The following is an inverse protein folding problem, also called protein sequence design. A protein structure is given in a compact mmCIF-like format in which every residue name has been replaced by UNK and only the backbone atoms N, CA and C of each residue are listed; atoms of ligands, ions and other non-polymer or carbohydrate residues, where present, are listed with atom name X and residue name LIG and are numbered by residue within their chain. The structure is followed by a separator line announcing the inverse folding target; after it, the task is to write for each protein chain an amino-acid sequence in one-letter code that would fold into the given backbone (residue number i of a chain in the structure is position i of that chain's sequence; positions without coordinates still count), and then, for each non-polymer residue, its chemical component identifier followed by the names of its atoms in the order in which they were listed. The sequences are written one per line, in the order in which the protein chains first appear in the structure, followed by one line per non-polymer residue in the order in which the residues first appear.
data_IF_067836418287
#
_entry.id   IF_067836418287
#
_cell.length_a   1.000
_cell.length_b   1.000
_cell.length_c   1.000
_cell.angle_alpha   90.00
_cell.angle_beta   90.00
_cell.angle_gamma   90.00
#
_symmetry.space_group_name_H-M   'P 1'
#
loop_
_entity.id
_entity.type
_entity.pdbx_description
1 polymer ?
#
# COMPACT_ATOMS: atom_id res chain seq x y z
N UNK A 1 -25.93 62.48 -11.81
CA UNK A 1 -26.69 61.70 -10.41
C UNK A 1 -26.52 60.21 -10.98
N UNK A 2 -26.79 59.81 -11.81
CA UNK A 2 -26.55 59.07 -12.34
C UNK A 2 -25.53 57.88 -12.45
N UNK A 3 -23.86 58.85 -12.49
CA UNK A 3 -22.92 57.54 -12.28
C UNK A 3 -22.08 57.19 -11.24
N UNK A 4 -22.74 58.13 -9.98
CA UNK A 4 -22.26 58.06 -8.84
C UNK A 4 -23.12 56.47 -7.98
N UNK A 5 -24.81 56.63 -9.06
CA UNK A 5 -25.34 55.90 -8.33
C UNK A 5 -24.80 54.36 -8.84
N UNK A 6 -24.53 54.29 -9.87
CA UNK A 6 -24.00 52.92 -10.95
C UNK A 6 -22.63 52.33 -9.89
N UNK A 7 -21.77 53.26 -9.37
CA UNK A 7 -20.58 52.80 -8.87
C UNK A 7 -20.88 52.75 -7.24
N UNK A 8 -22.00 53.26 -6.67
CA UNK A 8 -22.34 52.48 -5.07
C UNK A 8 -22.86 51.26 -5.52
N UNK A 9 -23.87 51.22 -6.44
CA UNK A 9 -24.74 49.69 -6.77
C UNK A 9 -23.37 48.63 -6.99
N UNK A 10 -22.29 49.03 -7.93
CA UNK A 10 -21.34 47.91 -8.19
C UNK A 10 -20.73 47.72 -6.67
N UNK A 11 -20.06 48.94 -5.91
CA UNK A 11 -19.56 48.61 -5.09
C UNK A 11 -20.25 47.47 -3.84
N UNK A 12 -21.56 47.92 -3.32
CA UNK A 12 -22.48 47.08 -2.91
C UNK A 12 -22.33 45.68 -3.47
N UNK A 13 -22.71 45.17 -4.74
CA UNK A 13 -22.77 44.03 -5.40
C UNK A 13 -21.36 43.30 -4.97
N UNK A 14 -20.04 43.75 -5.56
CA UNK A 14 -19.13 42.91 -5.62
C UNK A 14 -18.73 43.12 -3.79
N UNK A 15 -19.16 43.70 -2.32
CA UNK A 15 -19.33 43.54 -1.12
C UNK A 15 -20.08 42.41 -0.88
N UNK A 16 -21.20 42.47 -1.53
CA UNK A 16 -22.40 40.89 -1.52
C UNK A 16 -21.95 39.83 -2.18
N UNK A 17 -20.91 39.67 -3.11
CA UNK A 17 -20.08 38.61 -3.50
C UNK A 17 -18.97 38.21 -2.59
N UNK A 18 -18.21 39.58 -2.39
CA UNK A 18 -16.96 39.13 -1.51
C UNK A 18 -17.78 38.04 0.10
N UNK A 19 -18.59 38.54 0.49
CA UNK A 19 -19.39 37.94 1.77
C UNK A 19 -19.85 36.15 1.35
N UNK A 20 -20.54 36.41 -0.06
CA UNK A 20 -20.66 34.71 -0.15
C UNK A 20 -19.07 34.04 -0.12
N UNK A 21 -17.87 34.51 -0.77
CA UNK A 21 -16.62 33.94 -0.91
C UNK A 21 -16.42 33.63 0.43
N UNK A 22 -16.50 34.32 1.56
CA UNK A 22 -16.22 34.11 2.50
C UNK A 22 -16.81 33.42 3.50
N UNK A 23 -17.95 33.27 3.57
CA UNK A 23 -19.05 32.38 3.70
C UNK A 23 -18.51 31.05 2.96
N UNK A 24 -18.53 30.73 1.88
CA UNK A 24 -18.39 29.36 1.46
C UNK A 24 -16.68 28.82 1.80
N UNK A 25 -16.03 29.92 2.29
CA UNK A 25 -14.79 29.35 2.60
C UNK A 25 -14.63 28.73 4.11
N UNK A 26 -15.34 29.85 4.20
CA UNK A 26 -15.53 29.14 6.22
C UNK A 26 -16.49 28.09 6.79
N UNK A 27 -17.21 27.94 5.34
CA UNK A 27 -18.17 26.29 5.84
C UNK A 27 -16.76 25.31 4.85
N UNK A 28 -15.83 25.59 3.84
CA UNK A 28 -15.11 24.50 4.01
C UNK A 28 -13.91 24.52 4.79
N UNK A 29 -13.30 25.34 5.78
CA UNK A 29 -12.35 25.46 6.81
C UNK A 29 -13.25 24.41 8.38
N UNK A 30 -14.05 24.66 8.33
CA UNK A 30 -15.39 24.42 9.22
C UNK A 30 -15.63 22.90 9.42
N UNK A 31 -15.52 22.45 8.34
CA UNK A 31 -16.16 20.64 8.03
C UNK A 31 -14.66 20.58 7.84
N UNK A 32 -13.46 20.81 7.36
CA UNK A 32 -11.83 20.34 7.61
C UNK A 32 -11.45 19.86 8.95
N UNK A 33 -11.91 21.06 9.90
CA UNK A 33 -12.22 20.90 11.57
C UNK A 33 -12.94 19.45 11.74
N UNK A 34 -13.95 19.73 11.96
CA UNK A 34 -15.01 18.54 12.08
C UNK A 34 -14.35 16.79 11.40
N UNK A 35 -14.03 16.87 10.73
CA UNK A 35 -13.43 15.57 10.13
C UNK A 35 -12.23 15.62 11.25
N UNK A 36 -11.45 16.30 11.35
CA UNK A 36 -10.40 15.98 12.29
C UNK A 36 -10.73 15.89 13.65
N UNK A 37 -12.22 15.86 14.02
CA UNK A 37 -12.33 15.57 14.93
C UNK A 37 -13.06 14.29 15.36
N UNK A 38 -13.85 13.74 13.90
CA UNK A 38 -13.57 12.64 14.00
C UNK A 38 -15.56 12.50 13.93
N UNK A 39 -16.31 13.74 13.36
CA UNK A 39 -17.65 13.69 13.58
C UNK A 39 -18.06 13.65 12.10
N UNK A 40 -19.20 12.88 11.90
CA UNK A 40 -19.67 11.97 10.52
C UNK A 40 -20.13 13.56 9.93
N UNK A 41 -19.80 13.78 8.68
CA UNK A 41 -19.84 14.81 7.85
C UNK A 41 -20.14 13.82 6.52
N UNK A 42 -21.06 14.11 5.24
CA UNK A 42 -20.90 14.36 4.02
C UNK A 42 -19.80 14.40 3.27
N UNK A 43 -18.92 13.77 3.06
CA UNK A 43 -17.55 13.93 2.32
C UNK A 43 -17.58 14.63 0.75
N UNK A 44 -17.23 15.54 0.82
CA UNK A 44 -17.24 16.04 -0.95
C UNK A 44 -16.29 16.46 -1.41
N UNK A 45 -15.06 16.69 -0.70
CA UNK A 45 -13.74 17.17 -1.79
C UNK A 45 -12.90 15.86 -1.27
N UNK A 46 -11.61 15.95 -2.42
CA UNK A 46 -10.61 15.20 -2.24
C UNK A 46 -10.23 15.32 -0.53
N UNK A 47 -9.86 16.40 -0.44
CA UNK A 47 -9.19 17.69 1.26
C UNK A 47 -10.04 16.91 2.41
N UNK A 48 -11.45 16.83 2.26
CA UNK A 48 -12.22 15.63 3.24
C UNK A 48 -11.40 14.35 3.16
N UNK A 49 -11.57 13.47 2.34
CA UNK A 49 -11.34 12.56 2.27
C UNK A 49 -9.52 12.13 3.20
N UNK A 50 -8.79 13.03 2.71
CA UNK A 50 -7.23 13.29 2.80
C UNK A 50 -7.31 13.44 4.55
N UNK A 51 -8.18 14.44 4.98
CA UNK A 51 -8.02 15.47 6.26
C UNK A 51 -8.76 13.90 7.29
N UNK A 52 -9.46 12.87 6.94
CA UNK A 52 -10.50 12.23 7.97
C UNK A 52 -9.22 10.99 7.61
N UNK A 53 -8.97 10.58 6.95
CA UNK A 53 -7.54 9.69 6.48
C UNK A 53 -6.08 9.90 7.50
N UNK A 54 -6.04 10.55 7.65
CA UNK A 54 -5.03 11.74 8.63
C UNK A 54 -5.12 11.60 10.05
N UNK A 55 -6.71 11.75 9.95
CA UNK A 55 -7.18 11.52 11.66
C UNK A 55 -7.10 10.21 11.89
N UNK A 56 -7.79 9.22 11.34
CA UNK A 56 -8.01 8.11 11.49
C UNK A 56 -6.85 7.19 11.90
N UNK A 57 -5.67 7.68 10.93
CA UNK A 57 -4.37 6.86 10.94
C UNK A 57 -3.23 7.36 12.49
N UNK A 58 -3.35 8.80 12.56
CA UNK A 58 -3.01 9.58 13.99
C UNK A 58 -3.76 8.79 15.16
N UNK A 59 -5.34 9.05 15.01
CA UNK A 59 -5.88 8.33 16.43
C UNK A 59 -5.96 6.93 16.20
N UNK A 60 -5.17 6.30 15.52
CA UNK A 60 -5.18 4.19 15.61
C UNK A 60 -3.60 4.02 15.96
N UNK A 61 -2.61 4.89 15.32
CA UNK A 61 -1.45 4.31 15.61
C UNK A 61 -0.26 5.48 16.45
N UNK A 62 -0.86 6.37 16.47
CA UNK A 62 -0.37 7.63 17.69
C UNK A 62 0.75 8.24 16.95
N UNK A 63 1.17 8.46 15.85
CA UNK A 63 1.98 9.05 14.88
C UNK A 63 1.26 9.90 13.83
N UNK A 64 2.10 10.77 13.25
CA UNK A 64 1.70 12.15 11.90
C UNK A 64 1.83 11.31 10.82
N UNK A 65 0.36 11.66 9.75
CA UNK A 65 0.64 11.07 8.45
C UNK A 65 0.24 12.42 7.48
N UNK A 66 0.83 12.08 6.01
CA UNK A 66 0.43 13.27 4.92
C UNK A 66 -0.42 12.52 4.22
N UNK A 67 -1.46 12.65 3.58
CA UNK A 67 -2.01 12.50 2.48
C UNK A 67 -1.50 12.90 0.96
N UNK A 68 -0.86 12.27 0.53
CA UNK A 68 -0.58 12.52 -1.09
C UNK A 68 -1.91 12.54 -2.05
N UNK A 69 -2.91 12.10 -2.13
CA UNK A 69 -3.75 11.85 -3.22
C UNK A 69 -5.34 11.24 -2.90
N UNK A 70 -6.20 11.08 -3.63
CA UNK A 70 -7.00 10.44 -3.62
C UNK A 70 -7.31 9.45 -4.89
N UNK A 71 -7.76 8.42 -4.62
CA UNK A 71 -7.46 8.08 -6.37
C UNK A 71 -9.23 6.36 -6.01
N UNK A 72 -9.83 6.77 -6.75
CA UNK A 72 -11.30 5.62 -6.95
C UNK A 72 -11.43 5.55 -5.30
N UNK A 73 -11.46 4.75 -4.23
CA UNK A 73 -12.43 4.54 -3.02
C UNK A 73 -11.07 4.72 -2.09
N UNK A 74 -9.64 5.14 -2.29
CA UNK A 74 -8.86 5.25 -1.57
C UNK A 74 -8.09 6.15 -1.28
N UNK A 75 -7.60 6.50 -0.01
CA UNK A 75 -6.17 7.84 0.19
C UNK A 75 -5.54 7.02 -0.09
N UNK A 76 -4.07 7.95 -0.24
CA UNK A 76 -2.85 7.29 -0.64
C UNK A 76 -1.78 8.51 0.74
N UNK A 77 -1.58 8.01 1.38
CA UNK A 77 -0.60 8.36 2.92
C UNK A 77 0.56 7.64 3.18
N UNK A 78 1.23 8.73 3.53
CA UNK A 78 2.33 8.06 4.54
C UNK A 78 2.57 8.60 5.41
N UNK A 79 3.52 7.94 6.77
CA UNK A 79 3.82 9.03 8.20
C UNK A 79 4.85 9.51 7.80
N UNK A 80 4.99 10.37 8.41
CA UNK A 80 5.87 11.75 8.49
C UNK A 80 7.76 10.46 8.77
N UNK A 81 7.47 9.59 9.23
CA UNK A 81 8.91 9.51 10.05
C UNK A 81 9.44 8.25 8.64
N UNK A 82 8.45 8.09 7.45
CA UNK A 82 8.70 7.19 6.33
C UNK A 82 8.23 7.33 5.00
N UNK A 83 8.32 8.81 4.33
CA UNK A 83 7.93 9.26 2.91
C UNK A 83 8.02 8.34 2.16
N UNK A 84 8.77 7.26 1.86
CA UNK A 84 8.83 6.32 1.20
C UNK A 84 7.83 5.07 1.36
N UNK A 85 7.15 5.10 2.52
CA UNK A 85 6.14 4.00 2.68
C UNK A 85 4.44 4.60 2.19
N UNK A 86 3.94 4.28 0.78
CA UNK A 86 2.86 4.36 0.37
C UNK A 86 1.94 3.32 0.81
N UNK A 87 1.01 3.90 2.09
CA UNK A 87 0.34 3.45 2.75
C UNK A 87 -0.74 3.61 1.96
N UNK A 88 -1.98 2.79 1.78
CA UNK A 88 -3.65 2.98 1.47
C UNK A 88 -4.79 2.70 2.63
N UNK A 89 -5.51 3.71 2.55
CA UNK A 89 -6.36 3.71 3.28
C UNK A 89 -7.83 3.88 2.55
N UNK A 90 -8.62 2.61 2.26
CA UNK A 90 -9.83 2.72 2.04
C UNK A 90 -10.76 3.30 2.69
N UNK A 91 -11.57 3.71 1.68
CA UNK A 91 -12.90 4.12 2.43
C UNK A 91 -14.50 3.61 1.78
N UNK A 92 -14.97 3.44 2.66
CA UNK A 92 -16.89 3.11 1.70
C UNK A 92 -17.24 3.68 3.40
N UNK A 93 -18.76 4.09 2.34
CA UNK A 93 -19.43 5.23 2.42
C UNK A 93 -20.83 4.77 2.20
N UNK A 94 -21.34 4.67 3.53
CA UNK A 94 -23.09 3.85 3.58
C UNK A 94 -23.79 4.83 4.57
N UNK A 95 -25.02 5.19 4.15
CA UNK A 95 -25.89 5.85 4.93
C UNK A 95 -24.93 7.23 5.41
N UNK A 96 -24.66 7.98 4.94
CA UNK A 96 -23.74 9.38 5.29
C UNK A 96 -22.53 8.59 6.70
N UNK A 97 -22.19 7.57 6.98
CA UNK A 97 -20.47 7.01 7.60
C UNK A 97 -19.64 6.51 6.56
N UNK A 98 -18.94 6.95 6.90
CA UNK A 98 -17.62 6.57 6.20
C UNK A 98 -16.74 6.11 7.32
N UNK A 99 -16.38 4.70 6.80
CA UNK A 99 -15.21 3.99 7.54
C UNK A 99 -13.67 3.80 6.43
N UNK A 100 -12.92 3.46 7.66
CA UNK A 100 -11.71 3.46 7.12
C UNK A 100 -10.77 2.37 7.23
N UNK A 101 -10.15 1.73 5.92
CA UNK A 101 -9.27 0.47 5.91
C UNK A 101 -7.91 0.74 5.71
N UNK A 102 -6.81 0.53 6.53
CA UNK A 102 -5.87 0.62 6.19
C UNK A 102 -4.85 -0.69 5.86
N UNK A 103 -3.61 -0.64 5.12
CA UNK A 103 -3.06 -1.31 5.26
C UNK A 103 -1.42 -1.49 6.37
N UNK A 104 -1.73 -0.58 6.94
CA UNK A 104 -0.33 -0.03 7.40
C UNK A 104 0.71 -0.94 8.52
N UNK A 105 -0.67 -1.70 9.22
CA UNK A 105 0.29 -2.65 9.64
C UNK A 105 1.13 -3.55 8.94
N UNK A 106 1.09 -3.72 7.79
CA UNK A 106 2.09 -4.60 6.84
C UNK A 106 3.28 -3.78 5.93
N UNK A 107 3.14 -2.58 6.39
CA UNK A 107 4.82 -2.20 6.23
C UNK A 107 5.18 -2.04 8.11
N UNK A 108 4.42 -2.07 8.94
CA UNK A 108 5.12 -1.88 10.57
C UNK A 108 5.87 -3.20 10.69
N UNK A 109 5.36 -4.61 9.89
CA UNK A 109 5.68 -5.96 9.98
C UNK A 109 6.92 -6.36 9.28
N UNK A 110 6.88 -5.63 7.77
CA UNK A 110 7.98 -6.13 7.14
C UNK A 110 9.24 -6.16 7.04
N UNK A 111 10.04 -5.64 7.98
CA UNK A 111 11.39 -5.89 8.29
C UNK A 111 11.52 -7.25 9.03
N UNK A 112 10.73 -7.39 10.26
CA UNK A 112 10.85 -8.83 10.88
C UNK A 112 9.99 -9.78 10.12
N UNK A 113 9.22 -9.76 9.20
CA UNK A 113 8.68 -11.08 8.28
C UNK A 113 9.62 -10.84 6.90
N UNK A 114 10.19 -10.03 6.53
CA UNK A 114 10.95 -10.46 5.63
C UNK A 114 12.54 -11.17 6.08
N UNK A 115 13.09 -11.12 6.69
CA UNK A 115 14.12 -11.44 7.94
C UNK A 115 13.60 -12.61 8.24
N UNK A 116 12.48 -13.15 8.55
CA UNK A 116 12.37 -14.49 9.05
C UNK A 116 11.79 -15.41 8.17
N UNK A 117 11.71 -15.08 6.34
CA UNK A 117 11.36 -15.56 5.57
C UNK A 117 12.83 -15.79 4.59
N UNK A 118 13.90 -14.60 4.96
CA UNK A 118 14.90 -15.11 4.46
C UNK A 118 15.62 -16.46 5.17
N UNK A 119 15.51 -16.30 6.26
CA UNK A 119 16.31 -17.09 7.18
C UNK A 119 16.07 -18.29 7.68
N UNK A 120 14.49 -18.72 6.73
CA UNK A 120 13.70 -19.82 6.16
C UNK A 120 14.17 -20.40 5.26
N UNK A 121 14.43 -19.68 4.25
CA UNK A 121 14.92 -20.02 2.54
C UNK A 121 16.27 -19.69 2.38
N UNK A 122 16.92 -19.20 3.24
CA UNK A 122 18.55 -19.12 2.87
C UNK A 122 19.33 -20.40 2.45
N UNK A 123 18.96 -21.97 3.18
CA UNK A 123 18.76 -22.92 2.58
C UNK A 123 18.71 -23.71 1.16
N UNK A 124 17.79 -23.32 0.61
CA UNK A 124 17.28 -23.50 -0.66
C UNK A 124 18.23 -22.18 -1.78
N UNK A 125 17.94 -21.19 -1.08
CA UNK A 125 18.68 -19.66 -2.22
C UNK A 125 20.40 -19.14 -1.93
N UNK A 126 20.68 -19.64 -1.02
CA UNK A 126 21.51 -18.84 -0.23
C UNK A 126 21.44 -17.37 0.04
N UNK A 127 23.08 -16.15 -0.16
CA UNK A 127 22.11 -15.17 -0.21
C UNK A 127 21.24 -14.81 -1.33
N UNK A 128 19.91 -13.88 -0.86
CA UNK A 128 18.77 -13.52 -1.66
C UNK A 128 18.66 -12.33 -0.88
N UNK A 129 17.50 -11.56 -1.76
CA UNK A 129 16.62 -10.38 -1.21
C UNK A 129 14.97 -10.95 -0.88
N UNK A 130 14.59 -10.76 0.22
CA UNK A 130 13.26 -10.93 0.41
C UNK A 130 12.24 -9.42 0.57
N UNK A 131 10.95 -9.41 -0.51
CA UNK A 131 10.45 -8.32 -0.09
C UNK A 131 8.97 -8.63 0.29
N UNK A 132 8.46 -8.35 1.10
CA UNK A 132 7.22 -7.75 1.52
C UNK A 132 6.27 -7.16 0.98
N UNK A 133 5.07 -7.01 0.04
CA UNK A 133 4.49 -5.66 -0.41
C UNK A 133 2.74 -5.75 0.11
N UNK A 134 2.60 -5.27 1.41
CA UNK A 134 1.18 -5.27 1.92
C UNK A 134 0.35 -4.94 0.50
N UNK A 135 -0.47 -5.26 0.15
CA UNK A 135 -1.19 -4.92 -1.09
C UNK A 135 -2.75 -4.88 -0.55
N UNK A 136 -3.38 -3.92 -1.26
CA UNK A 136 -4.91 -3.98 -0.82
C UNK A 136 -5.30 -3.32 0.98
N UNK A 137 -6.46 -3.43 0.99
CA UNK A 137 -6.52 -3.68 2.55
C UNK A 137 -7.09 -4.87 3.47
N UNK A 138 -6.47 -4.82 5.29
CA UNK A 138 -6.96 -6.12 5.50
C UNK A 138 -8.77 -6.30 5.43
N UNK A 139 -9.11 -7.86 5.67
CA UNK A 139 -10.47 -8.01 5.88
C UNK A 139 -10.73 -7.51 7.26
N UNK A 140 -9.60 -6.97 8.05
CA UNK A 140 -9.69 -7.13 9.61
C UNK A 140 -9.35 -5.54 9.63
N UNK A 141 -10.23 -4.86 10.30
CA UNK A 141 -10.04 -3.12 10.81
C UNK A 141 -9.54 -3.54 12.40
N UNK A 142 -9.18 -4.48 12.87
CA UNK A 142 -8.88 -4.66 14.62
C UNK A 142 -7.48 -4.74 14.42
N UNK A 143 -6.66 -4.89 13.62
CA UNK A 143 -5.23 -4.17 13.35
C UNK A 143 -4.48 -3.07 14.07
N UNK A 144 -4.12 -2.88 14.48
CA UNK A 144 -3.07 -1.93 15.44
C UNK A 144 -1.90 -2.11 15.60
N UNK A 145 -1.12 -1.06 15.64
CA UNK A 145 0.50 -0.98 16.18
C UNK A 145 1.39 -2.35 16.61
N UNK A 146 0.30 -2.95 17.74
CA UNK A 146 0.09 -4.24 18.74
C UNK A 146 0.15 -5.44 17.91
N UNK A 147 -0.64 -5.22 16.47
CA UNK A 147 -0.72 -6.72 16.06
C UNK A 147 0.61 -7.35 16.34
N UNK A 148 0.36 -8.80 16.42
CA UNK A 148 1.49 -9.30 16.44
C UNK A 148 1.81 -10.14 14.61
N UNK A 149 2.81 -10.11 14.80
CA UNK A 149 3.19 -10.36 13.16
C UNK A 149 2.92 -12.13 12.26
N UNK A 150 2.04 -12.83 13.15
CA UNK A 150 1.44 -13.71 13.21
C UNK A 150 0.16 -14.08 12.64
N UNK A 151 -0.52 -12.90 13.44
CA UNK A 151 -2.08 -12.63 13.08
C UNK A 151 -1.92 -11.60 11.97
N UNK A 152 -0.83 -11.12 11.64
CA UNK A 152 -1.14 -9.98 10.32
C UNK A 152 -0.56 -11.23 8.85
N UNK A 153 0.43 -12.27 9.24
CA UNK A 153 0.54 -12.82 8.41
C UNK A 153 -0.68 -13.74 7.78
N UNK A 154 -1.57 -14.42 8.76
CA UNK A 154 -2.78 -14.89 8.60
C UNK A 154 -3.66 -13.99 7.79
N UNK A 155 -4.28 -13.03 7.97
CA UNK A 155 -5.25 -12.08 7.86
C UNK A 155 -5.01 -10.86 6.98
N UNK A 156 -3.53 -10.25 7.21
CA UNK A 156 -3.36 -9.23 5.86
C UNK A 156 -3.26 -9.50 4.65
N UNK A 157 -2.99 -8.58 4.06
CA UNK A 157 -2.72 -9.26 2.12
C UNK A 157 -1.57 -8.40 2.30
N UNK A 158 -0.90 -9.42 1.10
CA UNK A 158 0.28 -9.13 1.12
C UNK A 158 1.15 -10.16 0.27
N UNK A 159 1.80 -9.84 -0.69
CA UNK A 159 2.92 -10.79 -1.90
C UNK A 159 4.18 -10.51 -1.22
N UNK A 160 4.87 -11.70 -1.44
CA UNK A 160 6.47 -11.93 -0.95
C UNK A 160 7.34 -12.32 -2.29
N UNK A 161 7.88 -11.36 -2.67
CA UNK A 161 8.76 -11.41 -3.55
C UNK A 161 10.92 -11.79 -3.07
N UNK A 162 10.71 -12.75 -4.04
CA UNK A 162 12.13 -13.37 -3.04
C UNK A 162 13.30 -12.98 -4.91
N UNK A 163 14.31 -12.76 -4.36
CA UNK A 163 15.44 -12.31 -5.50
C UNK A 163 16.76 -13.13 -5.81
N UNK A 164 16.91 -13.93 -6.49
CA UNK A 164 18.27 -14.76 -6.22
C UNK A 164 19.24 -14.77 -7.63
N UNK A 165 20.12 -14.75 -7.70
CA UNK A 165 21.41 -15.34 -8.29
C UNK A 165 21.88 -16.49 -8.81
N UNK A 166 21.19 -17.18 -7.90
CA UNK A 166 21.32 -18.70 -7.90
C UNK A 166 21.06 -19.18 -9.40
N UNK A 167 22.15 -20.25 -9.45
CA UNK A 167 21.81 -21.18 -11.38
C UNK A 167 20.75 -21.50 -11.56
N UNK A 168 19.37 -20.81 -12.04
CA UNK A 168 18.59 -21.50 -12.90
C UNK A 168 18.21 -22.74 -13.34
N UNK A 169 18.98 -23.94 -12.60
CA UNK A 169 18.85 -25.27 -12.99
C UNK A 169 17.88 -26.34 -13.10
N UNK A 170 17.07 -25.91 -11.00
CA UNK A 170 16.33 -26.02 -10.43
C UNK A 170 15.32 -25.84 -10.02
N UNK A 171 14.89 -25.10 -10.88
CA UNK A 171 13.89 -23.41 -10.53
C UNK A 171 12.25 -23.92 -9.87
N UNK A 172 11.96 -24.90 -10.63
CA UNK A 172 10.84 -25.67 -10.01
C UNK A 172 10.66 -26.45 -8.98
N UNK A 173 11.68 -27.56 -8.86
CA UNK A 173 12.23 -28.35 -7.28
C UNK A 173 12.36 -27.64 -6.24
N UNK A 174 13.36 -26.20 -6.32
CA UNK A 174 13.44 -25.38 -5.09
C UNK A 174 12.49 -24.59 -4.96
N UNK A 175 11.80 -23.95 -6.28
CA UNK A 175 10.85 -22.79 -5.18
C UNK A 175 9.16 -23.81 -4.75
N UNK A 176 9.10 -24.99 -5.17
CA UNK A 176 8.05 -26.11 -4.35
C UNK A 176 8.52 -26.67 -2.69
N UNK A 177 10.07 -26.15 -2.35
CA UNK A 177 10.05 -26.21 -1.26
C UNK A 177 9.89 -24.79 -0.57
N UNK A 178 10.05 -23.92 -1.12
CA UNK A 178 9.57 -22.92 -0.40
C UNK A 178 8.35 -22.64 0.06
N UNK A 179 7.40 -23.76 -1.23
CA UNK A 179 6.06 -23.17 -0.72
C UNK A 179 5.88 -24.33 0.48
N UNK A 180 6.28 -25.41 0.28
CA UNK A 180 6.09 -26.36 1.25
C UNK A 180 6.35 -25.89 2.65
N UNK A 181 7.70 -25.37 2.71
CA UNK A 181 7.93 -24.20 4.61
C UNK A 181 6.88 -23.23 4.56
N UNK A 182 6.47 -22.28 3.41
CA UNK A 182 5.12 -21.62 3.53
C UNK A 182 4.20 -21.99 4.22
N UNK A 183 3.97 -23.32 3.76
CA UNK A 183 2.67 -24.31 4.33
C UNK A 183 3.13 -24.51 5.32
N UNK A 184 3.82 -25.10 5.95
CA UNK A 184 4.54 -25.16 7.01
C UNK A 184 4.47 -24.30 8.14
N UNK A 185 4.68 -23.61 7.97
CA UNK A 185 4.92 -22.45 8.32
C UNK A 185 3.63 -21.32 8.36
N UNK A 186 2.43 -21.65 8.32
CA UNK A 186 1.29 -20.88 8.02
C UNK A 186 1.69 -19.56 7.39
N UNK A 187 2.36 -19.34 6.34
CA UNK A 187 2.96 -17.92 5.58
C UNK A 187 2.03 -17.62 4.87
N UNK A 188 1.14 -17.24 4.50
CA UNK A 188 -0.45 -17.31 4.08
C UNK A 188 0.31 -16.20 2.98
N UNK A 189 1.15 -15.69 2.24
CA UNK A 189 1.26 -14.99 1.29
C UNK A 189 0.14 -14.91 0.09
N UNK A 190 -0.40 -14.01 -0.35
CA UNK A 190 -1.51 -13.85 -1.48
C UNK A 190 -1.01 -14.84 -2.87
N UNK A 191 0.31 -13.87 -2.98
CA UNK A 191 1.39 -14.77 -4.05
C UNK A 191 2.80 -14.68 -3.91
N UNK A 192 3.49 -15.63 -3.88
CA UNK A 192 4.99 -16.07 -3.72
C UNK A 192 5.45 -16.23 -5.07
N UNK A 193 6.68 -15.33 -5.45
CA UNK A 193 7.18 -14.98 -6.43
C UNK A 193 9.24 -15.12 -6.16
N UNK A 194 9.03 -16.09 -7.02
CA UNK A 194 11.11 -15.96 -7.00
C UNK A 194 11.45 -15.59 -8.27
N UNK A 195 12.40 -14.32 -8.63
CA UNK A 195 12.62 -13.89 -9.69
C UNK A 195 14.86 -14.38 -9.71
N UNK A 196 15.41 -14.59 -11.02
CA UNK A 196 16.53 -15.39 -10.92
C UNK A 196 17.11 -13.40 -12.32
N UNK A 197 18.31 -13.27 -11.03
CA UNK A 197 19.17 -12.47 -11.84
C UNK A 197 20.29 -12.73 -11.82
N UNK A 198 21.24 -11.98 -12.90
CA UNK A 198 22.76 -12.06 -12.69
C UNK A 198 23.26 -12.02 -11.19
N UNK A 199 24.52 -11.75 -10.49
CA UNK A 199 24.88 -11.23 -9.65
C UNK A 199 25.03 -9.71 -9.50
N UNK A 200 25.34 -9.26 -10.66
CA UNK A 200 25.60 -7.66 -10.77
C UNK A 200 24.50 -6.90 -10.51
N UNK A 201 23.25 -7.39 -11.38
CA UNK A 201 21.88 -6.37 -10.85
C UNK A 201 21.11 -7.16 -9.64
N UNK A 202 21.62 -8.55 -9.00
CA UNK A 202 21.19 -8.53 -7.87
C UNK A 202 21.97 -7.41 -6.59
N UNK A 203 23.14 -7.60 -6.95
CA UNK A 203 24.01 -6.60 -5.63
C UNK A 203 23.45 -4.92 -5.81
N UNK A 204 22.73 -4.68 -7.50
CA UNK A 204 22.51 -3.00 -7.28
C UNK A 204 21.12 -2.89 -7.19
N UNK A 205 20.44 -4.03 -6.18
CA UNK A 205 18.66 -4.17 -6.87
C UNK A 205 18.48 -3.87 -5.60
N UNK A 206 17.27 -2.81 -5.36
CA UNK A 206 16.29 -1.96 -4.47
C UNK A 206 14.96 -2.35 -4.96
N UNK A 207 14.84 -2.28 -3.37
CA UNK A 207 12.54 -2.76 -3.50
C UNK A 207 11.96 -1.54 -4.59
N UNK A 208 12.15 -0.65 -4.91
CA UNK A 208 11.92 1.02 -5.42
C UNK A 208 12.27 0.17 -6.95
N UNK A 209 13.02 -0.46 -7.47
CA UNK A 209 13.07 -0.58 -8.82
C UNK A 209 12.34 -1.80 -9.62
N UNK A 210 11.56 -2.96 -8.47
CA UNK A 210 10.82 -3.99 -8.78
C UNK A 210 10.05 -4.10 -9.82
N UNK A 211 9.08 -2.78 -10.13
CA UNK A 211 8.17 -2.65 -10.87
C UNK A 211 8.51 -2.40 -12.35
N UNK A 212 9.79 -1.76 -12.31
CA UNK A 212 10.57 -1.25 -13.49
C UNK A 212 11.36 -2.67 -14.40
N UNK A 213 11.87 -3.54 -12.98
CA UNK A 213 12.30 -4.75 -13.41
C UNK A 213 11.37 -5.66 -14.16
N UNK A 214 10.14 -5.48 -13.39
CA UNK A 214 9.17 -6.55 -13.98
C UNK A 214 8.12 -6.20 -15.06
N UNK A 215 8.21 -4.69 -15.41
CA UNK A 215 7.93 -4.32 -16.65
C UNK A 215 8.86 -4.46 -17.91
N UNK A 216 10.29 -4.21 -17.81
CA UNK A 216 10.94 -4.67 -19.02
C UNK A 216 11.45 -5.89 -18.86
N UNK A 217 11.21 -6.86 -17.76
CA UNK A 217 11.80 -8.63 -17.57
C UNK A 217 12.71 -8.74 -17.86
N UNK A 218 13.69 -7.72 -16.84
CA UNK A 218 15.37 -7.46 -16.71
C UNK A 218 15.73 -8.77 -15.64
N UNK A 219 15.51 -10.14 -16.06
CA UNK A 219 15.67 -11.01 -15.27
C UNK A 219 15.80 -12.60 -16.07
N UNK A 220 15.79 -14.00 -15.65
CA UNK A 220 16.24 -14.34 -16.37
C UNK A 220 15.15 -15.26 -16.45
N UNK A 221 14.71 -15.63 -15.17
CA UNK A 221 13.25 -16.47 -15.11
C UNK A 221 12.62 -15.66 -13.79
N UNK A 222 11.16 -15.51 -13.79
CA UNK A 222 10.45 -15.69 -12.65
C UNK A 222 9.45 -16.76 -12.83
N UNK A 223 9.74 -17.32 -11.23
CA UNK A 223 8.54 -18.65 -11.28
C UNK A 223 7.41 -18.08 -10.08
N UNK A 224 6.20 -18.73 -9.81
CA UNK A 224 5.04 -17.84 -9.27
C UNK A 224 4.18 -18.25 -8.83
N UNK A 225 3.23 -18.94 -7.58
CA UNK A 225 2.15 -19.82 -7.19
C UNK A 225 1.11 -18.60 -6.23
N UNK A 226 0.21 -18.85 -6.18
CA UNK A 226 -0.65 -18.10 -5.31
C UNK A 226 -1.27 -18.73 -4.65
N UNK A 227 -1.75 -18.75 -3.35
CA UNK A 227 -2.62 -18.94 -1.92
C UNK A 227 -3.70 -18.01 -1.94
N UNK A 228 -5.04 -18.98 -1.72
CA UNK A 228 -6.37 -18.21 -1.52
C UNK A 228 -5.95 -18.26 0.10
N UNK A 229 -6.47 -16.74 0.85
CA UNK A 229 -6.75 -17.29 1.93
C UNK A 229 -7.98 -17.54 2.39
N UNK A 230 -8.53 -17.52 1.29
CA UNK A 230 -10.36 -17.45 1.75
C UNK A 230 -10.41 -19.04 1.39
N UNK A 231 -10.05 -20.02 0.83
CA UNK A 231 -9.97 -21.16 0.88
C UNK A 231 -8.97 -22.06 1.48
N UNK A 232 -7.82 -21.27 2.24
CA UNK A 232 -6.90 -21.51 2.98
C UNK A 232 -6.43 -22.76 2.09
N UNK A 233 -5.64 -22.78 0.70
CA UNK A 233 -5.20 -23.77 -0.33
C UNK A 233 -4.53 -22.76 -1.30
N UNK A 234 -3.36 -23.23 -1.71
CA UNK A 234 -2.64 -22.98 -2.73
C UNK A 234 -1.62 -23.43 -3.00
N UNK A 235 -0.78 -22.80 -4.03
CA UNK A 235 0.82 -23.43 -4.48
C UNK A 235 0.78 -24.50 -5.23
N UNK A 236 -0.39 -24.81 -5.90
CA UNK A 236 -0.41 -26.01 -5.93
C UNK A 236 -0.28 -25.68 -7.72
N UNK A 237 -0.86 -24.45 -8.85
CA UNK A 237 -0.49 -24.38 -9.81
C UNK A 237 0.76 -23.60 -10.07
N UNK A 238 1.79 -23.52 -10.39
CA UNK A 238 3.09 -23.20 -10.82
C UNK A 238 3.60 -22.65 -12.01
N UNK A 239 3.63 -20.70 -12.02
CA UNK A 239 3.94 -20.56 -13.38
C UNK A 239 5.14 -19.98 -13.60
N UNK A 240 5.92 -20.14 -14.28
CA UNK A 240 7.45 -19.97 -14.93
C UNK A 240 7.16 -18.48 -15.80
N UNK A 241 7.59 -17.85 -15.93
CA UNK A 241 7.96 -16.71 -17.44
C UNK A 241 9.32 -16.44 -16.68
N UNK A 242 9.83 -16.45 -18.91
CA UNK A 242 11.16 -16.39 -19.06
C UNK A 242 11.46 -14.73 -19.07
N UNK A 243 12.18 -14.39 -18.83
CA UNK A 243 12.63 -13.04 -19.37
C UNK A 243 13.29 -12.02 -20.97
N UNK A 244 13.75 -11.13 -20.59
CA UNK A 244 14.28 -10.59 -21.86
C UNK A 244 15.53 -12.11 -22.58
N UNK A 245 15.33 -12.66 -23.45
CA UNK A 245 16.47 -13.46 -24.44
C UNK A 245 17.92 -12.83 -24.62
N UNK A 246 18.15 -11.81 -24.50
CA UNK A 246 19.24 -10.90 -24.26
C UNK A 246 19.78 -10.45 -22.82
N UNK A 247 19.22 -10.69 -22.01
CA UNK A 247 19.35 -10.69 -20.56
C UNK A 247 20.75 -11.51 -20.18
N UNK A 248 21.68 -10.70 -19.32
CA UNK A 248 23.24 -11.20 -19.00
C UNK A 248 24.18 -11.97 -20.36
N UNK A 249 23.27 -11.88 -21.29
CA UNK A 249 24.41 -11.90 -22.69
C UNK A 249 25.23 -10.73 -22.71
#
# INVERSE_FOLDING_TARGET
MLKKRRLSQNKEAIRGILLIIVFIVGLVFLRGMLVKRGVSITMLTESDYINAAEYCMQKKYGEEFEGEYVYEDSVYVHPMSKPEWHVVVDFESEGGLTSFHDNYVGYLKKEDLEKYIYELIKPIYGDCKVYTQPYDFSLDDSFNRDTDIMTYVNRGNYITCIFTYKKAKNIEKDFRKVCDIFLDKNLQTNRLLVTYFTKEDFDKFEEYRMDYIFNQQKYYYRISSFYSKVDKVGFDEVKILEGDEKYGK
#
